data_IF_131983899148
#
_entry.id   IF_131983899148
#
_cell.length_a   1.000
_cell.length_b   1.000
_cell.length_c   1.000
_cell.angle_alpha   90.00
_cell.angle_beta   90.00
_cell.angle_gamma   90.00
#
_symmetry.space_group_name_H-M   'P 1'
#
loop_
_entity.id
_entity.type
_entity.pdbx_description
1 polymer ?
#
# COMPACT_ATOMS: atom_id res chain seq x y z
N UNK A 1 -14.68 -9.91 -11.19
CA UNK A 1 -13.93 -10.28 -12.57
C UNK A 1 -13.00 -11.06 -12.73
N UNK A 2 -12.76 -12.02 -14.08
CA UNK A 2 -11.98 -13.14 -14.31
C UNK A 2 -10.84 -12.60 -13.82
N UNK A 3 -10.29 -11.46 -13.98
CA UNK A 3 -9.08 -11.14 -13.65
C UNK A 3 -8.27 -10.57 -12.44
N UNK A 4 -9.46 -10.22 -11.55
CA UNK A 4 -9.32 -9.81 -10.35
C UNK A 4 -8.89 -11.73 -9.29
N UNK A 5 -9.54 -12.57 -10.26
CA UNK A 5 -9.52 -14.41 -9.51
C UNK A 5 -8.05 -14.65 -10.39
N UNK A 6 -7.72 -14.22 -11.22
CA UNK A 6 -6.03 -14.31 -11.37
C UNK A 6 -4.80 -13.34 -10.75
N UNK A 7 -5.25 -12.19 -10.67
CA UNK A 7 -4.39 -11.76 -9.35
C UNK A 7 -4.69 -12.41 -7.73
N UNK A 8 -5.34 -13.04 -7.43
CA UNK A 8 -5.16 -13.81 -6.47
C UNK A 8 -4.43 -14.99 -6.53
N UNK A 9 -4.51 -15.42 -7.72
CA UNK A 9 -3.82 -17.06 -8.28
C UNK A 9 -2.23 -16.60 -8.22
N UNK A 10 -2.09 -15.67 -8.65
CA UNK A 10 -0.64 -15.17 -9.07
C UNK A 10 0.47 -14.16 -7.94
N UNK A 11 -0.43 -13.70 -6.60
CA UNK A 11 0.10 -12.57 -6.12
C UNK A 11 1.53 -13.27 -5.24
N UNK A 12 1.45 -14.37 -4.99
CA UNK A 12 2.86 -14.82 -4.61
C UNK A 12 4.35 -14.32 -5.67
N UNK A 13 4.14 -13.81 -7.00
CA UNK A 13 5.10 -13.29 -7.94
C UNK A 13 4.81 -11.91 -7.37
N UNK A 14 4.14 -11.43 -7.17
CA UNK A 14 4.45 -10.02 -7.18
C UNK A 14 5.23 -9.10 -6.38
N UNK A 15 6.01 -8.29 -7.48
CA UNK A 15 6.95 -7.45 -7.19
C UNK A 15 6.29 -6.05 -5.96
N UNK A 16 6.94 -5.20 -5.28
CA UNK A 16 6.24 -4.14 -4.63
C UNK A 16 5.54 -3.06 -5.15
N UNK A 17 5.75 -3.15 -6.86
CA UNK A 17 4.99 -2.57 -7.76
C UNK A 17 3.61 -3.08 -7.83
N UNK A 18 3.74 -4.29 -8.67
CA UNK A 18 2.34 -4.93 -8.14
C UNK A 18 1.49 -4.94 -7.37
N UNK A 19 1.92 -5.31 -6.32
CA UNK A 19 1.48 -5.18 -4.97
C UNK A 19 0.63 -3.49 -5.02
N UNK A 20 1.02 -2.71 -4.89
CA UNK A 20 0.88 -1.39 -4.98
C UNK A 20 -0.42 -0.98 -6.25
N UNK A 21 0.04 -1.37 -7.14
CA UNK A 21 -0.51 -0.85 -8.26
C UNK A 21 -2.03 -1.99 -8.57
N UNK A 22 -2.17 -2.84 -8.07
CA UNK A 22 -2.76 -3.55 -7.62
C UNK A 22 -4.14 -3.56 -7.03
N UNK A 23 -3.69 -3.00 -5.18
CA UNK A 23 -4.61 -2.69 -4.21
C UNK A 23 -4.74 -1.25 -4.68
N UNK A 24 -4.65 -0.67 -5.60
CA UNK A 24 -4.58 0.54 -5.88
C UNK A 24 -6.09 0.94 -6.63
N UNK A 25 -5.73 0.06 -7.38
CA UNK A 25 -6.80 -0.35 -8.53
C UNK A 25 -8.23 -0.70 -8.20
N UNK A 26 -7.85 -1.63 -6.82
CA UNK A 26 -9.07 -1.72 -6.32
C UNK A 26 -9.84 -0.98 -5.51
N UNK A 27 -9.12 -0.52 -4.73
CA UNK A 27 -9.52 1.01 -4.12
C UNK A 27 -10.11 2.09 -4.72
N UNK A 28 -9.39 2.19 -5.78
CA UNK A 28 -9.94 3.42 -6.71
C UNK A 28 -11.46 2.60 -7.41
N UNK A 29 -11.70 1.55 -7.99
CA UNK A 29 -12.65 0.81 -8.45
C UNK A 29 -13.38 0.42 -6.84
N UNK A 30 -13.47 0.33 -6.20
CA UNK A 30 -14.04 0.55 -4.77
C UNK A 30 -14.45 -0.90 -4.76
N UNK A 31 -13.62 -1.65 -5.23
CA UNK A 31 -13.80 -3.56 -5.39
C UNK A 31 -13.60 -3.81 -4.27
N UNK A 32 -14.37 -4.59 -3.10
CA UNK A 32 -14.29 -5.14 -1.83
C UNK A 32 -13.04 -5.78 -2.15
N UNK A 33 -12.16 -6.07 -1.05
CA UNK A 33 -10.98 -7.24 -1.00
C UNK A 33 -11.30 -8.27 0.31
N UNK A 34 -11.53 -9.08 0.09
CA UNK A 34 -11.29 -10.31 1.16
C UNK A 34 -10.29 -9.97 1.75
N UNK A 35 -10.70 -10.88 3.32
CA UNK A 35 -9.45 -10.24 4.38
C UNK A 35 -8.63 -11.44 3.64
N UNK A 36 -8.24 -12.50 3.31
CA UNK A 36 -7.46 -13.86 3.20
C UNK A 36 -6.80 -12.95 1.53
N UNK A 37 -6.88 -12.08 0.75
CA UNK A 37 -6.40 -10.92 -0.42
C UNK A 37 -5.16 -10.31 0.68
N UNK A 38 -6.19 -9.58 1.70
CA UNK A 38 -5.71 -8.09 2.33
C UNK A 38 -4.52 -9.25 3.40
N UNK A 39 -4.40 -10.01 3.89
CA UNK A 39 -3.54 -10.65 4.47
C UNK A 39 -2.52 -11.27 3.62
N UNK A 40 -2.63 -11.61 2.50
CA UNK A 40 -1.70 -12.54 1.30
C UNK A 40 -0.62 -10.96 1.18
N UNK A 41 -1.59 -10.07 0.57
CA UNK A 41 -0.55 -8.97 -0.13
C UNK A 41 0.21 -8.37 0.94
N UNK A 42 -0.39 -8.35 2.57
CA UNK A 42 0.37 -7.60 3.60
C UNK A 42 1.62 -8.60 3.49
N UNK A 43 1.71 -9.82 3.74
CA UNK A 43 2.50 -10.96 3.86
C UNK A 43 3.61 -11.12 2.27
N UNK A 44 2.98 -11.06 1.30
CA UNK A 44 4.04 -10.75 0.51
C UNK A 44 4.83 -9.13 0.56
N UNK A 45 4.23 -8.26 0.41
CA UNK A 45 4.90 -7.22 0.37
C UNK A 45 5.93 -7.27 1.86
N UNK A 46 5.88 -7.73 3.15
CA UNK A 46 7.22 -7.97 4.20
C UNK A 46 7.92 -9.09 2.81
N UNK A 47 7.86 -9.89 1.75
CA UNK A 47 8.94 -10.81 1.89
C UNK A 47 9.92 -9.63 0.25
N UNK A 48 9.22 -9.08 -0.15
CA UNK A 48 9.43 -8.04 -0.99
C UNK A 48 9.71 -6.40 -0.35
N UNK A 49 9.88 -6.20 0.47
CA UNK A 49 9.76 -4.87 1.31
C UNK A 49 11.10 -4.01 0.93
N UNK A 50 12.52 -4.64 1.48
CA UNK A 50 13.25 -3.67 0.56
C UNK A 50 12.94 -2.90 -1.36
N UNK A 51 12.29 -3.55 -1.77
CA UNK A 51 12.60 -3.09 -3.26
C UNK A 51 11.58 -2.16 -3.23
N UNK A 52 10.46 -1.41 -2.41
CA UNK A 52 9.83 -0.18 -2.38
C UNK A 52 10.01 0.76 -2.96
N UNK A 53 9.80 1.37 -4.05
CA UNK A 53 9.96 2.76 -4.14
C UNK A 53 8.74 3.66 -3.21
N UNK A 54 9.12 4.81 -3.11
CA UNK A 54 8.80 5.75 -2.33
C UNK A 54 6.98 6.03 -2.70
N UNK A 55 6.72 6.00 -3.83
CA UNK A 55 5.10 5.99 -4.42
C UNK A 55 4.88 4.53 -4.64
N UNK A 56 5.46 3.82 -4.68
CA UNK A 56 4.89 2.27 -4.55
C UNK A 56 4.15 2.34 -2.91
N UNK A 57 5.26 2.79 -2.24
CA UNK A 57 5.08 2.64 -1.01
C UNK A 57 3.35 3.59 -0.47
N UNK A 58 3.66 5.16 -0.58
CA UNK A 58 2.71 5.25 -0.85
C UNK A 58 1.31 5.22 -0.90
N UNK A 59 1.15 4.83 -2.64
CA UNK A 59 -0.43 4.20 -2.97
C UNK A 59 -0.18 3.10 -2.63
N UNK A 60 0.69 2.51 -1.92
CA UNK A 60 0.35 0.62 -1.19
C UNK A 60 -0.73 1.47 0.76
N UNK A 61 0.18 2.16 1.22
CA UNK A 61 -0.63 2.76 2.55
C UNK A 61 -1.77 3.06 1.92
N UNK A 62 -2.13 4.13 0.93
CA UNK A 62 -3.13 4.64 0.40
C UNK A 62 -4.90 3.67 0.34
N UNK A 63 -4.01 2.31 -0.36
CA UNK A 63 -5.05 1.45 -0.53
C UNK A 63 -5.62 0.70 0.93
N UNK A 64 -4.85 0.92 1.68
CA UNK A 64 -4.75 0.12 2.71
C UNK A 64 -5.85 0.64 3.68
N UNK A 65 -5.84 1.84 4.09
CA UNK A 65 -6.56 3.13 4.55
C UNK A 65 -7.70 3.43 4.01
N UNK A 66 -8.26 3.27 2.66
CA UNK A 66 -9.29 3.71 1.78
C UNK A 66 -10.20 2.23 2.38
N UNK A 67 -9.20 0.93 2.33
CA UNK A 67 -10.42 -0.33 2.51
C UNK A 67 -10.43 -0.57 4.19
N UNK A 68 -10.32 0.44 5.40
CA UNK A 68 -9.86 0.31 6.45
C UNK A 68 -9.30 -1.02 7.01
N UNK A 69 -8.19 -1.46 6.27
CA UNK A 69 -7.30 -2.66 6.54
C UNK A 69 -6.03 -2.31 7.48
N UNK A 70 -6.29 -2.50 8.67
CA UNK A 70 -5.05 -2.51 9.46
C UNK A 70 -3.68 -2.95 9.42
N UNK A 71 -2.57 -2.24 9.13
CA UNK A 71 -1.70 -2.40 8.08
C UNK A 71 -1.00 -3.73 9.61
N UNK A 72 -0.11 -4.67 9.09
CA UNK A 72 0.78 -5.00 10.30
C UNK A 72 1.47 -4.15 10.66
N UNK A 73 2.20 -3.81 11.67
CA UNK A 73 3.02 -2.50 12.29
C UNK A 73 4.16 -2.78 11.55
N UNK A 74 4.75 -3.61 11.73
CA UNK A 74 6.16 -3.19 11.45
C UNK A 74 6.04 -3.33 9.62
N UNK A 75 5.47 -3.91 9.13
CA UNK A 75 5.40 -3.40 7.68
C UNK A 75 5.25 -1.78 6.75
N UNK A 76 4.10 -1.17 8.12
CA UNK A 76 3.22 -0.15 8.26
C UNK A 76 4.35 0.93 8.36
N UNK A 77 5.44 0.55 9.19
CA UNK A 77 6.60 1.33 9.27
C UNK A 77 7.47 1.15 8.41
N UNK A 78 8.00 -0.09 8.06
CA UNK A 78 8.85 -0.10 6.40
C UNK A 78 8.46 0.52 5.41
N UNK A 79 6.74 0.53 4.79
CA UNK A 79 6.56 1.79 3.74
C UNK A 79 6.30 2.65 4.61
N UNK A 80 6.20 3.48 5.65
CA UNK A 80 6.49 5.07 5.96
C UNK A 80 7.81 5.31 5.98
N UNK A 81 8.89 4.32 6.40
CA UNK A 81 10.03 4.73 5.87
C UNK A 81 10.69 4.93 4.50
N UNK A 82 10.39 3.78 3.43
CA UNK A 82 10.07 4.29 2.00
C UNK A 82 9.61 5.31 1.94
N UNK A 83 8.84 5.59 2.22
CA UNK A 83 7.45 6.89 1.46
C UNK A 83 8.40 8.04 1.73
N UNK A 84 9.07 8.21 2.97
CA UNK A 84 9.80 8.94 3.72
C UNK A 84 10.93 9.58 3.17
N UNK A 85 11.71 8.34 2.90
CA UNK A 85 12.86 8.76 1.96
C UNK A 85 13.10 9.58 0.59
N UNK A 86 11.73 9.81 0.05
CA UNK A 86 12.03 10.21 -1.02
C UNK A 86 11.24 11.29 -1.07
N UNK A 87 10.06 11.81 -0.27
CA UNK A 87 8.92 12.98 0.12
C UNK A 87 9.39 13.89 -0.47
N UNK A 88 10.58 14.90 -0.80
CA UNK A 88 10.82 15.63 -1.08
C UNK A 88 10.37 16.03 -2.76
N UNK A 89 10.59 14.74 -3.36
CA UNK A 89 10.31 14.29 -4.86
C UNK A 89 9.30 13.40 -5.15
N UNK A 90 8.44 13.00 -4.12
CA UNK A 90 7.35 12.70 -4.41
C UNK A 90 5.96 13.56 -5.58
N UNK A 91 5.28 12.91 -6.04
CA UNK A 91 4.27 13.78 -6.74
C UNK A 91 3.20 14.14 -6.11
N UNK A 92 2.84 15.39 -6.22
CA UNK A 92 1.54 15.79 -5.26
C UNK A 92 0.42 14.59 -5.33
N UNK A 93 0.03 14.11 -5.89
CA UNK A 93 -0.68 12.55 -5.67
C UNK A 93 -0.35 11.91 -4.88
N UNK A 94 0.71 11.21 -4.67
CA UNK A 94 1.45 10.71 -3.82
C UNK A 94 1.48 11.29 -1.90
N UNK A 95 1.75 12.55 -2.29
CA UNK A 95 2.17 13.42 -0.95
C UNK A 95 0.33 13.65 -0.41
N UNK A 96 -0.62 14.03 -1.43
CA UNK A 96 -1.57 13.95 -0.78
C UNK A 96 -2.05 12.76 -0.28
N UNK A 97 -2.01 11.63 -0.96
CA UNK A 97 -2.71 9.84 -0.47
C UNK A 97 -1.84 9.72 0.62
N UNK A 98 -0.53 9.95 0.94
CA UNK A 98 0.24 9.71 1.94
C UNK A 98 -0.94 10.56 3.35
N UNK A 99 -0.93 11.99 2.88
CA UNK A 99 -1.70 12.68 4.45
C UNK A 99 -3.04 12.13 4.32
N UNK A 100 -3.92 12.10 3.30
CA UNK A 100 -5.34 11.22 3.52
C UNK A 100 -5.42 10.02 4.15
N UNK A 101 -4.25 8.94 4.27
CA UNK A 101 -4.06 7.65 4.68
C UNK A 101 -3.98 8.19 5.89
N UNK A 102 -2.93 9.05 6.89
CA UNK A 102 -2.56 9.35 7.84
C UNK A 102 -3.85 9.89 8.64
N UNK A 103 -4.96 10.62 7.60
CA UNK A 103 -6.27 11.16 8.68
C UNK A 103 -7.14 9.88 8.67
N UNK A 104 -7.19 9.24 7.77
CA UNK A 104 -8.26 8.09 8.08
C UNK A 104 -7.50 6.81 8.73
N UNK A 105 -6.39 6.62 8.96
CA UNK A 105 -5.96 5.46 9.87
C UNK A 105 -5.78 6.23 11.47
N UNK A 106 -5.96 7.84 11.48
CA UNK A 106 -6.18 8.41 12.83
C UNK A 106 -4.77 8.13 13.15
N UNK A 107 -3.90 8.26 12.11
CA UNK A 107 -2.42 8.55 12.81
C UNK A 107 -1.68 9.71 12.51
N UNK A 108 -0.87 9.94 13.35
CA UNK A 108 -0.03 11.18 13.06
C UNK A 108 1.31 10.55 11.94
N UNK A 109 1.53 11.21 11.03
CA UNK A 109 2.71 11.76 9.73
C UNK A 109 4.33 11.60 11.11
N UNK A 110 4.94 10.78 11.07
CA UNK A 110 6.39 11.45 11.46
C UNK A 110 6.90 12.62 11.03
N UNK A 111 7.34 13.19 12.39
CA UNK A 111 7.83 14.50 12.30
C UNK A 111 9.05 15.03 11.05
N UNK A 112 9.63 13.80 10.60
CA UNK A 112 10.98 13.16 9.61
C UNK A 112 10.14 13.20 8.30
N UNK A 113 8.98 12.93 8.50
CA UNK A 113 8.11 12.90 6.86
C UNK A 113 7.77 14.59 6.15
#
# INVERSE_FOLDING_TARGET
>A
TKIIQRAVQVEDTFQPRLIAMSMGALAALKIEVSADLAMSMQRQAMTVEKMFKSHEAALFIWSLAMFGIEPNAELFRLLIRHASNAVDVLKPLHTSNLMWSFATLGLKPPSDL
#
